data_IF_238077432259
#
_entry.id   IF_238077432259
#
_cell.length_a   1.000
_cell.length_b   1.000
_cell.length_c   1.000
_cell.angle_alpha   90.00
_cell.angle_beta   90.00
_cell.angle_gamma   90.00
#
_symmetry.space_group_name_H-M   'P 1'
#
loop_
_entity.id
_entity.type
_entity.pdbx_description
1 polymer ?
#
# COMPACT_ATOMS: atom_id res chain seq x y z
N UNK A 1 -9.84 1.34 -0.92
CA UNK A 1 -10.31 1.79 0.39
C UNK A 1 -9.51 1.02 1.49
N UNK A 2 -9.14 1.36 2.62
CA UNK A 2 -8.81 0.52 3.53
C UNK A 2 -10.91 0.85 4.52
N UNK A 3 -10.80 -0.28 5.10
CA UNK A 3 -12.32 -0.39 6.04
C UNK A 3 -12.00 -0.80 7.42
N UNK A 4 -11.83 -0.01 8.18
CA UNK A 4 -11.46 0.11 9.31
C UNK A 4 -13.37 -0.26 9.97
N UNK A 5 -13.26 -1.45 10.67
CA UNK A 5 -14.46 -2.29 11.58
C UNK A 5 -14.13 -2.79 12.71
N UNK A 6 -12.95 -2.21 13.51
CA UNK A 6 -12.06 -2.84 15.19
C UNK A 6 -13.61 -2.16 16.05
N UNK A 7 -14.09 -1.18 15.90
CA UNK A 7 -15.14 -0.61 16.76
C UNK A 7 -16.12 -1.55 16.73
N UNK A 8 -16.71 -2.21 15.91
CA UNK A 8 -17.69 -3.29 16.04
C UNK A 8 -17.37 -4.21 16.40
N UNK A 9 -16.26 -5.11 16.70
CA UNK A 9 -15.80 -6.03 17.26
C UNK A 9 -15.15 -6.06 18.70
N UNK A 10 -15.24 -4.70 19.21
CA UNK A 10 -14.24 -4.61 20.39
C UNK A 10 -15.01 -5.09 21.53
N UNK A 11 -16.34 -5.53 21.63
CA UNK A 11 -17.06 -6.57 22.43
C UNK A 11 -17.18 -7.79 22.21
N UNK A 12 -16.47 -9.03 22.63
CA UNK A 12 -16.78 -10.25 22.32
C UNK A 12 -17.67 -11.04 22.98
N UNK A 13 -18.03 -10.11 23.62
CA UNK A 13 -19.19 -10.90 24.63
C UNK A 13 -20.55 -10.79 24.12
N UNK A 14 -20.97 -9.74 23.32
CA UNK A 14 -22.44 -9.72 22.34
C UNK A 14 -22.61 -10.56 21.67
N UNK A 15 -23.33 -11.74 22.23
CA UNK A 15 -24.11 -12.31 20.84
C UNK A 15 -24.15 -12.01 19.79
N UNK A 16 -23.91 -12.63 18.53
CA UNK A 16 -23.89 -11.99 17.08
C UNK A 16 -23.06 -10.82 16.55
N UNK A 17 -21.90 -10.25 17.61
CA UNK A 17 -20.83 -9.46 16.95
C UNK A 17 -20.26 -9.54 15.70
N UNK A 18 -20.43 -10.83 15.04
CA UNK A 18 -19.57 -10.75 13.37
C UNK A 18 -21.20 -10.95 12.52
N UNK A 19 -22.60 -10.99 12.83
CA UNK A 19 -23.36 -11.01 12.16
C UNK A 19 -23.34 -9.21 11.59
N UNK A 20 -23.27 -9.02 12.29
CA UNK A 20 -23.26 -7.19 11.91
C UNK A 20 -21.83 -6.78 10.63
N UNK A 21 -21.02 -7.96 10.85
CA UNK A 21 -20.01 -7.84 9.63
C UNK A 21 -20.43 -8.24 8.65
N UNK A 22 -20.80 -9.74 8.50
CA UNK A 22 -21.91 -9.84 7.53
C UNK A 22 -22.91 -9.10 6.78
N UNK A 23 -23.26 -7.94 6.93
CA UNK A 23 -24.11 -7.21 6.65
C UNK A 23 -23.77 -6.24 5.64
N UNK A 24 -22.14 -5.81 5.57
CA UNK A 24 -21.40 -5.03 5.22
C UNK A 24 -21.13 -5.48 3.68
N UNK A 25 -21.59 -4.21 2.74
CA UNK A 25 -20.93 -4.50 1.38
C UNK A 25 -19.89 -4.33 1.26
N UNK A 26 -19.57 -2.66 1.65
CA UNK A 26 -18.24 -2.39 1.57
C UNK A 26 -16.89 -3.36 1.74
N UNK A 27 -15.94 -3.74 0.77
CA UNK A 27 -14.94 -4.50 1.39
C UNK A 27 -15.08 -6.05 2.05
N UNK A 28 -16.76 -6.38 1.67
CA UNK A 28 -16.63 -7.31 1.89
C UNK A 28 -16.73 -8.45 0.75
N UNK A 29 -16.91 -9.93 1.41
CA UNK A 29 -16.70 -11.16 0.24
C UNK A 29 -17.62 -10.92 -1.07
N UNK A 30 -18.93 -10.59 -0.34
CA UNK A 30 -19.97 -10.56 -1.74
C UNK A 30 -19.54 -9.64 -2.62
N UNK A 31 -18.54 -8.34 -2.50
CA UNK A 31 -18.39 -7.27 -3.39
C UNK A 31 -17.34 -7.88 -3.99
N UNK A 32 -16.43 -8.61 -3.89
CA UNK A 32 -15.29 -9.04 -4.80
C UNK A 32 -16.06 -10.42 -5.55
N UNK A 33 -16.53 -11.19 -5.15
CA UNK A 33 -17.06 -12.64 -5.71
C UNK A 33 -18.30 -12.58 -6.42
N UNK A 34 -19.03 -11.58 -6.59
CA UNK A 34 -20.45 -11.59 -7.18
C UNK A 34 -20.42 -11.59 -8.37
N UNK A 35 -19.32 -11.26 -9.32
CA UNK A 35 -19.53 -11.45 -10.54
C UNK A 35 -18.94 -12.59 -11.04
N UNK A 36 -18.02 -13.25 -10.28
CA UNK A 36 -17.35 -14.67 -10.48
C UNK A 36 -18.72 -15.97 -10.11
N UNK A 37 -19.21 -15.68 -9.00
CA UNK A 37 -20.64 -16.12 -8.46
C UNK A 37 -21.98 -16.19 -9.79
N UNK A 38 -22.09 -14.76 -10.56
CA UNK A 38 -22.82 -14.98 -11.12
C UNK A 38 -22.54 -15.69 -12.47
N UNK A 39 -21.64 -15.52 -13.37
CA UNK A 39 -20.78 -16.29 -13.85
C UNK A 39 -20.97 -17.90 -13.82
N UNK A 40 -20.44 -17.80 -12.17
CA UNK A 40 -20.63 -19.40 -12.33
C UNK A 40 -22.12 -20.20 -12.05
N UNK A 41 -22.79 -19.61 -11.37
CA UNK A 41 -24.57 -20.14 -11.64
C UNK A 41 -25.17 -19.74 -12.94
N UNK A 42 -24.37 -18.73 -13.57
CA UNK A 42 -24.71 -18.41 -15.05
C UNK A 42 -25.10 -20.43 -15.75
N UNK A 43 -23.31 -20.04 -16.25
CA UNK A 43 -22.74 -21.58 -16.26
C UNK A 43 -23.85 -23.21 -16.23
N UNK A 44 -23.83 -23.13 -14.77
CA UNK A 44 -24.28 -24.22 -13.66
C UNK A 44 -25.95 -24.20 -14.26
N UNK A 45 -26.73 -22.94 -14.12
CA UNK A 45 -27.99 -23.08 -14.95
C UNK A 45 -28.13 -23.47 -16.13
N UNK A 46 -27.02 -23.40 -17.65
CA UNK A 46 -27.64 -23.38 -18.32
C UNK A 46 -27.24 -24.98 -18.54
N UNK A 47 -25.91 -25.28 -17.73
CA UNK A 47 -25.88 -26.80 -17.82
C UNK A 47 -27.25 -27.66 -17.53
N UNK A 48 -27.93 -27.10 -17.02
CA UNK A 48 -28.82 -27.98 -16.03
C UNK A 48 -30.09 -27.91 -16.89
N UNK A 49 -30.29 -26.87 -17.20
CA UNK A 49 -31.61 -26.82 -18.21
C UNK A 49 -31.17 -27.16 -19.39
N UNK A 50 -29.76 -27.50 -19.82
CA UNK A 50 -29.63 -27.87 -21.07
C UNK A 50 -29.61 -29.67 -20.89
N UNK A 51 -29.58 -29.73 -19.90
CA UNK A 51 -30.12 -31.22 -19.74
C UNK A 51 -31.11 -31.73 -19.08
N UNK A 52 -31.99 -31.05 -18.55
CA UNK A 52 -33.54 -30.93 -18.16
C UNK A 52 -34.64 -30.83 -19.64
N UNK A 53 -34.22 -30.27 -20.74
CA UNK A 53 -34.98 -29.47 -21.81
C UNK A 53 -34.51 -30.22 -23.05
N UNK A 54 -33.48 -30.02 -23.14
CA UNK A 54 -32.51 -30.20 -24.78
C UNK A 54 -32.05 -31.58 -24.50
N UNK A 55 -31.40 -32.00 -23.53
CA UNK A 55 -30.79 -33.77 -23.72
C UNK A 55 -32.11 -34.64 -23.79
N UNK A 56 -31.81 -35.69 -24.92
CA UNK A 56 -32.61 -37.01 -24.66
C UNK A 56 -31.83 -37.73 -23.88
N UNK A 57 -32.82 -38.70 -23.64
CA UNK A 57 -32.30 -39.90 -22.63
C UNK A 57 -31.24 -40.58 -22.72
N UNK A 58 -30.52 -41.21 -24.03
CA UNK A 58 -29.24 -41.59 -24.21
C UNK A 58 -28.69 -40.57 -23.73
N UNK A 59 -28.36 -39.10 -23.87
CA UNK A 59 -27.28 -38.35 -23.86
C UNK A 59 -27.54 -38.07 -22.23
N UNK A 60 -28.65 -37.50 -21.55
CA UNK A 60 -28.60 -37.88 -19.96
C UNK A 60 -27.50 -38.86 -19.29
N UNK A 61 -28.12 -40.23 -19.57
CA UNK A 61 -26.98 -41.12 -19.40
C UNK A 61 -25.45 -41.33 -19.23
N UNK A 62 -25.15 -40.17 -20.31
CA UNK A 62 -23.70 -40.36 -20.77
C UNK A 62 -23.08 -39.31 -19.86
N UNK A 63 -24.05 -38.05 -19.46
CA UNK A 63 -23.63 -36.72 -19.08
C UNK A 63 -23.66 -37.20 -17.51
N UNK A 64 -24.84 -37.99 -16.65
CA UNK A 64 -24.46 -38.86 -15.10
C UNK A 64 -23.66 -39.46 -15.08
N UNK A 65 -22.63 -40.25 -16.43
CA UNK A 65 -21.38 -40.77 -15.95
C UNK A 65 -20.42 -40.16 -15.89
N UNK A 66 -20.38 -39.02 -16.77
CA UNK A 66 -19.61 -37.88 -17.31
C UNK A 66 -19.63 -37.14 -15.34
N UNK A 67 -20.17 -36.73 -15.18
CA UNK A 67 -20.70 -35.92 -13.30
C UNK A 67 -20.09 -37.16 -12.47
N UNK A 68 -20.24 -38.25 -12.53
CA UNK A 68 -19.77 -39.23 -11.23
C UNK A 68 -18.37 -39.16 -11.66
N UNK A 69 -17.55 -39.45 -12.99
CA UNK A 69 -16.31 -39.45 -13.53
C UNK A 69 -15.83 -37.93 -12.36
N UNK A 70 -16.26 -36.63 -12.67
CA UNK A 70 -15.86 -35.22 -11.97
C UNK A 70 -15.59 -35.24 -10.89
N UNK A 71 -17.48 -36.40 -10.20
CA UNK A 71 -17.54 -35.95 -8.57
C UNK A 71 -16.12 -36.89 -8.63
N UNK A 72 -15.59 -38.12 -8.67
CA UNK A 72 -14.40 -38.48 -7.81
C UNK A 72 -13.51 -38.24 -8.33
N UNK A 73 -12.92 -37.01 -9.19
CA UNK A 73 -11.85 -36.46 -9.05
C UNK A 73 -11.86 -34.87 -7.97
N UNK A 74 -12.87 -34.86 -7.43
CA UNK A 74 -13.26 -33.28 -6.74
C UNK A 74 -12.21 -33.28 -6.05
N UNK A 75 -12.38 -34.65 -4.81
CA UNK A 75 -11.89 -34.97 -3.46
C UNK A 75 -10.36 -34.87 -4.14
N UNK A 76 -10.14 -35.16 -4.68
CA UNK A 76 -8.30 -35.76 -5.03
C UNK A 76 -7.62 -34.86 -4.96
N UNK A 77 -7.98 -33.27 -4.60
CA UNK A 77 -6.96 -32.33 -4.21
C UNK A 77 -7.26 -31.75 -3.00
N UNK A 78 -6.69 -31.49 -1.85
CA UNK A 78 -6.99 -31.03 -0.67
C UNK A 78 -6.74 -28.98 -0.68
N UNK A 79 -7.31 -28.45 -1.60
CA UNK A 79 -7.38 -26.89 -1.71
C UNK A 79 -7.33 -26.59 -0.36
N UNK A 80 -7.92 -26.75 0.43
CA UNK A 80 -8.24 -25.98 1.40
C UNK A 80 -6.90 -25.93 2.28
N UNK A 81 -5.72 -26.83 2.06
CA UNK A 81 -4.57 -27.22 2.93
C UNK A 81 -4.01 -25.76 1.62
N UNK A 82 -3.35 -25.71 0.49
CA UNK A 82 -2.82 -24.93 -0.43
C UNK A 82 -3.46 -23.71 0.04
N UNK A 83 -4.30 -23.58 -0.15
CA UNK A 83 -5.02 -22.28 0.14
C UNK A 83 -4.88 -21.47 1.58
N UNK A 84 -4.45 -22.49 2.99
CA UNK A 84 -4.21 -21.84 3.71
C UNK A 84 -2.65 -21.42 3.90
N UNK A 85 -2.15 -22.27 3.62
CA UNK A 85 -0.44 -21.42 3.51
C UNK A 85 -0.42 -20.35 2.35
N UNK A 86 -0.81 -20.55 1.47
CA UNK A 86 -0.83 -19.27 0.36
C UNK A 86 -1.39 -18.30 1.06
N UNK A 87 -2.35 -17.67 1.80
CA UNK A 87 -3.33 -16.94 2.25
C UNK A 87 -2.20 -16.75 3.35
N UNK A 88 -2.27 -17.51 4.66
CA UNK A 88 -0.87 -17.07 5.48
C UNK A 88 0.31 -16.18 5.05
N UNK A 89 0.85 -16.93 4.11
CA UNK A 89 2.32 -16.20 3.16
C UNK A 89 1.58 -14.59 3.03
N UNK A 90 0.67 -14.90 2.03
CA UNK A 90 -0.12 -13.37 1.39
C UNK A 90 -0.37 -12.19 2.63
N UNK A 91 -0.85 -12.80 3.72
CA UNK A 91 -1.19 -11.32 5.00
C UNK A 91 0.10 -11.49 5.84
N UNK A 92 0.98 -12.32 5.71
CA UNK A 92 2.12 -12.03 6.56
C UNK A 92 3.00 -11.00 5.08
N UNK A 93 2.92 -10.64 4.36
CA UNK A 93 3.80 -10.11 3.36
C UNK A 93 3.02 -8.61 2.99
N UNK A 94 1.75 -8.88 3.23
CA UNK A 94 0.78 -7.42 3.37
C UNK A 94 0.97 -6.61 4.44
N UNK A 95 1.65 -7.62 5.81
CA UNK A 95 1.58 -6.95 7.20
C UNK A 95 3.15 -6.21 7.00
N UNK A 96 3.90 -6.54 6.71
CA UNK A 96 5.54 -6.65 6.13
C UNK A 96 5.42 -5.25 5.53
N UNK A 97 4.93 -5.09 4.17
CA UNK A 97 4.46 -4.08 3.57
C UNK A 97 4.19 -2.82 4.13
N UNK A 98 3.13 -3.29 5.02
CA UNK A 98 2.30 -1.95 6.05
C UNK A 98 3.18 -1.24 6.76
N UNK A 99 4.29 -2.22 7.29
CA UNK A 99 5.45 -1.74 8.30
C UNK A 99 6.10 -1.08 8.23
N UNK A 100 6.53 -1.12 6.71
CA UNK A 100 7.76 -0.24 6.25
C UNK A 100 7.41 0.68 5.47
N UNK A 101 6.22 1.31 5.72
CA UNK A 101 6.13 2.67 5.37
C UNK A 101 6.25 3.54 5.88
N UNK A 102 7.58 4.23 5.89
CA UNK A 102 7.71 5.20 6.99
C UNK A 102 6.92 6.32 7.02
N UNK A 103 7.28 6.89 8.47
CA UNK A 103 6.28 8.02 9.16
C UNK A 103 6.89 8.85 9.61
N UNK A 104 6.77 10.23 9.19
CA UNK A 104 7.93 11.34 9.19
C UNK A 104 7.50 11.83 10.44
N UNK A 105 6.64 11.44 11.55
CA UNK A 105 6.42 12.08 12.88
C UNK A 105 7.72 11.72 13.87
N UNK A 106 8.70 10.43 14.01
CA UNK A 106 9.87 10.62 14.41
C UNK A 106 10.83 11.73 14.02
N UNK A 107 11.33 11.80 12.62
CA UNK A 107 11.84 12.96 12.15
C UNK A 107 11.72 13.98 12.61
N UNK A 108 10.10 14.46 12.26
CA UNK A 108 10.13 16.10 12.83
C UNK A 108 9.94 15.99 14.05
N UNK A 109 9.47 15.39 14.79
CA UNK A 109 9.72 15.47 16.30
C UNK A 109 11.03 15.60 16.86
N UNK A 110 12.17 14.63 16.60
CA UNK A 110 13.84 15.39 16.37
C UNK A 110 14.19 16.29 15.90
N UNK A 111 14.05 16.92 14.59
CA UNK A 111 14.19 18.25 13.70
C UNK A 111 13.50 19.11 14.15
N UNK A 112 12.51 19.28 15.20
CA UNK A 112 12.02 20.51 15.92
C UNK A 112 12.81 20.80 17.48
N UNK A 113 12.85 19.76 17.84
CA UNK A 113 14.37 19.62 19.26
C UNK A 113 15.46 20.21 19.10
N UNK A 114 15.78 19.64 17.74
CA UNK A 114 17.15 19.71 17.45
C UNK A 114 18.04 21.01 16.66
N UNK A 115 16.75 21.82 15.97
CA UNK A 115 16.90 23.25 15.55
C UNK A 115 16.02 24.16 16.19
N UNK A 116 16.42 24.66 17.82
CA UNK A 116 15.54 24.88 18.65
C UNK A 116 15.76 26.89 17.80
N UNK A 117 14.30 27.93 17.95
CA UNK A 117 14.33 29.18 17.81
C UNK A 117 13.24 29.01 17.05
N UNK A 118 12.74 30.44 16.79
CA UNK A 118 11.74 31.50 16.09
C UNK A 118 12.03 31.64 15.17
N UNK A 119 13.23 31.92 14.50
CA UNK A 119 14.14 32.89 13.42
C UNK A 119 13.53 31.81 12.32
N UNK A 120 13.27 32.93 10.90
CA UNK A 120 12.75 32.05 9.86
C UNK A 120 13.99 31.31 9.28
N UNK A 121 14.87 31.58 9.60
CA UNK A 121 16.13 30.40 8.77
C UNK A 121 16.02 29.24 9.47
N UNK A 122 15.68 29.15 10.53
CA UNK A 122 15.57 27.76 11.41
C UNK A 122 14.66 27.25 11.18
N UNK A 123 13.14 27.96 10.91
CA UNK A 123 12.04 27.41 10.75
C UNK A 123 12.37 26.87 9.17
N UNK A 124 12.71 27.32 8.34
CA UNK A 124 12.54 27.47 6.77
C UNK A 124 13.72 26.05 6.65
N UNK A 125 14.48 25.41 7.51
CA UNK A 125 15.22 24.28 7.66
C UNK A 125 14.91 23.01 8.09
N UNK A 126 14.01 23.55 8.99
CA UNK A 126 12.91 22.56 9.42
C UNK A 126 12.37 21.92 9.27
N UNK A 127 11.51 23.10 8.05
CA UNK A 127 10.15 22.62 7.09
C UNK A 127 10.72 21.77 5.75
N UNK A 128 11.87 22.50 5.44
CA UNK A 128 12.77 21.52 4.25
C UNK A 128 13.47 19.98 4.80
N UNK A 129 13.83 19.88 5.87
CA UNK A 129 14.41 18.49 6.08
C UNK A 129 12.92 17.53 6.13
N UNK A 130 11.93 17.78 6.80
CA UNK A 130 10.86 17.23 6.80
C UNK A 130 10.28 17.10 5.64
N UNK A 131 10.21 17.96 4.64
CA UNK A 131 9.54 18.16 2.82
C UNK A 131 10.29 17.55 2.20
N UNK A 132 11.37 17.05 2.30
CA UNK A 132 12.58 16.27 1.39
C UNK A 132 11.99 14.59 2.02
N UNK A 133 11.95 14.62 3.45
CA UNK A 133 11.86 13.43 3.76
C UNK A 133 10.32 12.43 3.14
N UNK A 134 9.27 13.55 2.79
CA UNK A 134 7.92 13.40 2.49
C UNK A 134 8.28 13.18 0.89
N UNK A 135 9.03 13.71 0.65
CA UNK A 135 9.10 14.30 -0.92
C UNK A 135 9.82 12.66 -1.66
N UNK A 136 11.03 12.18 -1.02
CA UNK A 136 11.66 11.36 -1.13
C UNK A 136 9.95 9.94 -1.45
N UNK A 137 9.35 9.86 0.45
CA UNK A 137 8.02 9.06 -0.05
C UNK A 137 7.35 8.74 -0.98
N UNK A 138 7.21 10.20 -1.45
CA UNK A 138 6.14 10.49 -2.81
C UNK A 138 6.80 10.34 -4.21
N UNK A 139 7.76 10.20 -3.81
CA UNK A 139 8.28 9.17 -5.27
C UNK A 139 8.47 7.94 -5.03
N UNK A 140 8.98 7.54 -4.04
CA UNK A 140 8.80 5.71 -3.91
C UNK A 140 6.98 5.29 -3.74
N UNK A 141 6.39 6.06 -3.50
CA UNK A 141 5.12 5.69 -3.77
C UNK A 141 4.62 5.89 -4.87
N UNK A 142 4.86 6.54 -5.70
CA UNK A 142 4.05 7.05 -6.92
C UNK A 142 4.96 5.17 -8.14
N UNK A 143 5.99 4.94 -7.73
CA UNK A 143 5.86 3.70 -8.40
C UNK A 143 5.69 2.58 -7.87
N UNK A 144 4.99 2.57 -7.37
CA UNK A 144 4.71 1.37 -5.93
C UNK A 144 3.04 1.09 -6.00
N UNK A 145 2.62 2.77 -5.90
CA UNK A 145 0.97 2.92 -5.71
C UNK A 145 0.73 3.32 -7.15
N UNK A 146 -0.70 2.56 -8.06
CA UNK A 146 -1.62 2.93 -8.84
C UNK A 146 -1.80 4.16 -8.43
N UNK A 147 -2.65 4.05 -7.09
CA UNK A 147 -3.48 5.75 -6.47
C UNK A 147 -2.25 6.85 -6.66
N UNK A 148 -1.10 6.81 -5.98
CA UNK A 148 -0.40 7.85 -6.24
C UNK A 148 0.11 8.07 -7.57
N UNK A 149 0.34 7.15 -8.08
CA UNK A 149 0.84 7.15 -9.56
C UNK A 149 -0.63 8.37 -10.34
N UNK A 150 -1.83 7.47 -9.99
CA UNK A 150 -2.73 8.73 -10.53
C UNK A 150 -2.64 9.90 -10.23
N UNK A 151 -2.83 9.87 -8.81
CA UNK A 151 -2.87 11.31 -7.72
C UNK A 151 -1.53 11.90 -8.64
N UNK A 152 -0.21 11.80 -9.05
CA UNK A 152 0.70 12.40 -9.11
C UNK A 152 1.13 11.73 -10.38
N UNK A 153 0.91 12.27 -11.85
CA UNK A 153 0.89 11.77 -12.93
C UNK A 153 2.38 12.09 -13.38
N UNK A 154 2.71 13.34 -13.74
CA UNK A 154 4.13 13.73 -13.85
C UNK A 154 4.92 14.47 -12.42
N UNK A 155 5.95 15.00 -12.64
CA UNK A 155 6.43 15.27 -11.68
C UNK A 155 6.01 17.19 -11.41
N UNK A 156 5.13 17.96 -12.35
CA UNK A 156 4.78 19.46 -12.09
C UNK A 156 3.65 18.85 -11.15
N UNK A 157 2.85 17.80 -11.13
CA UNK A 157 1.57 18.06 -10.08
C UNK A 157 2.11 17.80 -8.67
N UNK A 158 3.66 17.37 -7.97
CA UNK A 158 4.32 17.38 -7.31
C UNK A 158 4.87 18.47 -6.75
N UNK A 159 4.70 19.29 -7.80
CA UNK A 159 5.49 21.01 -7.62
C UNK A 159 3.99 21.60 -7.14
N UNK A 160 3.06 21.76 -8.52
CA UNK A 160 1.74 22.42 -8.15
C UNK A 160 1.36 21.92 -6.95
N UNK A 161 1.21 20.59 -6.33
CA UNK A 161 1.03 20.22 -4.68
C UNK A 161 1.72 21.11 -3.50
N UNK A 162 2.98 21.60 -4.18
CA UNK A 162 3.77 22.25 -3.08
C UNK A 162 5.16 21.28 -2.56
N UNK A 163 5.17 20.03 -2.61
CA UNK A 163 5.97 18.83 -2.43
C UNK A 163 7.32 19.56 -2.64
N UNK A 164 7.16 19.98 -4.04
CA UNK A 164 9.03 20.03 -4.50
C UNK A 164 8.71 21.78 -5.01
N UNK A 165 9.93 21.96 -4.93
CA UNK A 165 10.06 23.25 -5.82
C UNK A 165 10.28 23.27 -7.49
N UNK A 166 10.49 24.08 -8.45
CA UNK A 166 10.63 24.36 -9.32
C UNK A 166 11.83 24.32 -9.59
N UNK A 167 12.69 24.92 -9.13
CA UNK A 167 14.13 24.58 -8.63
C UNK A 167 14.72 23.23 -8.82
N UNK A 168 14.27 22.29 -7.75
CA UNK A 168 14.64 21.22 -7.17
C UNK A 168 13.83 19.70 -8.11
N UNK A 169 12.77 20.51 -9.12
CA UNK A 169 12.22 19.75 -10.21
C UNK A 169 13.33 19.32 -11.35
N UNK A 170 13.82 20.58 -11.74
CA UNK A 170 15.10 20.59 -13.00
C UNK A 170 15.93 20.14 -12.41
N UNK A 171 16.70 19.85 -11.22
CA UNK A 171 17.64 19.28 -10.71
C UNK A 171 17.39 17.91 -10.42
N UNK A 172 16.48 17.32 -10.61
CA UNK A 172 15.75 15.69 -10.36
C UNK A 172 15.63 15.65 -12.08
N UNK A 173 14.85 16.44 -13.41
CA UNK A 173 14.92 16.07 -14.47
C UNK A 173 16.14 16.03 -15.28
N UNK A 174 17.15 17.04 -14.63
CA UNK A 174 18.41 16.92 -15.30
C UNK A 174 19.12 15.70 -14.92
N UNK A 175 19.01 15.22 -13.62
CA UNK A 175 19.65 13.82 -13.31
C UNK A 175 18.72 12.60 -14.29
N UNK A 176 17.66 12.59 -14.38
CA UNK A 176 16.71 11.62 -15.30
C UNK A 176 17.59 11.46 -16.64
N UNK A 177 17.65 12.93 -17.43
CA UNK A 177 18.22 12.38 -18.63
C UNK A 177 20.12 11.59 -18.26
N UNK A 178 20.61 11.40 -17.45
CA UNK A 178 21.73 10.90 -16.85
C UNK A 178 21.33 9.70 -17.07
N UNK A 179 20.37 9.17 -15.94
CA UNK A 179 20.32 7.49 -15.57
C UNK A 179 18.76 7.63 -15.49
N UNK A 180 18.24 6.67 -16.03
CA UNK A 180 16.79 6.05 -16.07
C UNK A 180 16.87 5.40 -14.16
N UNK A 181 17.27 5.38 -13.86
CA UNK A 181 17.28 5.16 -12.38
C UNK A 181 16.26 5.72 -11.74
N UNK A 182 15.22 5.33 -10.20
CA UNK A 182 14.31 6.12 -9.71
C UNK A 182 14.98 6.91 -8.47
N UNK A 183 15.06 8.01 -8.87
CA UNK A 183 15.72 9.15 -7.69
C UNK A 183 15.07 9.22 -6.39
N UNK A 184 14.09 8.65 -5.86
CA UNK A 184 14.11 9.21 -4.27
C UNK A 184 14.99 9.43 -3.29
N UNK A 185 15.93 8.72 -3.41
CA UNK A 185 17.68 8.81 -2.63
C UNK A 185 17.83 10.55 -2.60
N UNK A 186 17.79 10.73 -3.67
CA UNK A 186 18.01 12.91 -3.83
C UNK A 186 17.34 13.69 -3.07
N UNK A 187 15.99 13.84 -2.53
CA UNK A 187 15.67 14.05 -1.76
C UNK A 187 16.54 13.97 -0.17
N UNK A 188 16.58 12.99 0.23
CA UNK A 188 17.28 12.59 1.34
C UNK A 188 18.46 12.98 1.23
N UNK A 189 19.51 13.02 0.52
CA UNK A 189 20.73 13.57 0.76
C UNK A 189 20.78 15.08 0.34
N UNK A 190 19.33 15.55 0.11
CA UNK A 190 19.24 17.51 0.69
C UNK A 190 18.78 17.14 1.77
N UNK A 191 18.44 16.78 2.41
CA UNK A 191 17.88 16.79 3.63
C UNK A 191 19.01 16.49 4.63
N UNK A 192 20.11 15.61 4.21
CA UNK A 192 21.11 15.50 5.11
C UNK A 192 22.54 16.46 4.66
N UNK A 193 22.06 17.14 3.69
CA UNK A 193 22.91 18.71 3.03
C UNK A 193 22.63 19.60 4.20
N UNK A 194 21.01 19.73 4.76
CA UNK A 194 20.67 20.72 5.32
C UNK A 194 20.87 20.26 6.75
N UNK A 195 20.85 19.73 7.17
CA UNK A 195 21.44 19.23 8.79
C UNK A 195 22.76 19.88 9.08
N UNK A 196 23.73 19.28 8.09
CA UNK A 196 25.43 19.48 8.01
C UNK A 196 25.40 20.79 7.69
N UNK A 197 24.90 21.87 7.20
CA UNK A 197 24.51 23.06 7.52
C UNK A 197 24.06 23.49 8.67
N UNK A 198 23.16 23.34 8.81
CA UNK A 198 22.64 23.77 10.74
C UNK A 198 23.62 23.75 11.36
N UNK A 199 24.09 22.54 11.21
CA UNK A 199 25.32 21.99 12.45
C UNK A 199 26.29 23.01 12.14
N UNK A 200 27.09 23.57 10.87
CA UNK A 200 28.34 24.19 10.71
C UNK A 200 28.03 25.97 11.29
N UNK A 201 26.61 25.83 10.69
CA UNK A 201 25.84 27.61 11.32
C UNK A 201 25.89 27.70 13.09
N UNK A 202 26.44 26.51 13.61
CA UNK A 202 26.24 26.66 15.13
C UNK A 202 24.46 26.89 15.74
N UNK A 203 23.70 26.10 14.78
CA UNK A 203 22.43 26.03 14.80
C UNK A 203 21.96 24.94 15.92
N UNK A 204 22.65 23.57 15.50
CA UNK A 204 22.85 22.36 16.35
C UNK A 204 24.02 22.26 17.26
N UNK A 205 23.53 22.00 18.15
CA UNK A 205 24.41 22.76 19.45
C UNK A 205 25.72 21.21 19.46
N UNK A 206 24.99 19.96 19.06
CA UNK A 206 25.70 18.78 19.40
C UNK A 206 26.01 17.92 18.10
N UNK A 207 26.78 16.90 18.05
CA UNK A 207 26.42 16.28 16.92
C UNK A 207 25.89 15.14 17.09
N UNK A 208 25.89 14.04 18.43
CA UNK A 208 25.04 13.28 19.05
C UNK A 208 23.43 13.54 18.05
N UNK A 209 23.05 14.96 18.21
CA UNK A 209 21.51 15.24 17.39
C UNK A 209 21.82 15.17 16.26
N UNK A 210 23.13 15.45 15.62
CA UNK A 210 23.24 15.37 13.86
C UNK A 210 23.30 14.04 13.77
N UNK A 211 23.59 12.84 14.44
CA UNK A 211 23.75 11.27 14.09
C UNK A 211 22.19 11.08 14.04
N UNK A 212 21.27 11.31 15.43
CA UNK A 212 20.26 10.98 15.48
C UNK A 212 19.62 11.46 14.46
N UNK A 213 19.72 12.44 13.74
CA UNK A 213 18.72 13.15 12.75
C UNK A 213 19.17 12.37 11.47
N UNK A 214 20.95 11.70 11.19
CA UNK A 214 20.85 11.27 10.09
C UNK A 214 20.51 9.61 10.03
N UNK A 215 20.71 9.20 11.29
CA UNK A 215 19.47 7.91 11.55
C UNK A 215 18.08 7.66 11.62
N UNK A 216 17.77 8.33 11.80
CA UNK A 216 16.38 8.63 11.26
C UNK A 216 16.00 9.02 9.46
N UNK A 217 16.54 9.58 9.16
CA UNK A 217 16.87 9.77 7.92
C UNK A 217 16.88 8.36 6.86
N UNK A 218 17.95 7.63 7.59
CA UNK A 218 18.41 6.45 7.29
C UNK A 218 17.61 5.28 7.37
N UNK A 219 16.48 5.44 8.26
CA UNK A 219 15.12 4.26 8.38
C UNK A 219 14.00 4.76 7.54
N UNK A 220 14.40 6.11 6.70
CA UNK A 220 13.58 6.33 5.20
C UNK A 220 13.27 6.41 4.16
N UNK A 221 15.18 5.87 4.07
CA UNK A 221 15.34 5.47 2.53
C UNK A 221 14.79 3.75 2.49
#
# INVERSE_FOLDING_TARGET
MTISYSRLVANGSSFGCFWSILTKWRGSVYKLVWRELIAYLSIYYVINLTYRFAMTEQQQRFFERARDYCAKHSDTIPMSFVLGFYVTLVVRRWWEQYRLLPWPDTLALFVSAAIPGVDERGRLMRRNIVRYAILAYVITLKHVSVRVKKRFPTLQHIVDAGIMMESEKKIVEMMDSKSPMAKYWMPLVWATNIINRARRDNLIMSDQLVQTLLFELSEHR
#
